data_IF_756626297739
#
_entry.id   IF_756626297739
#
_cell.length_a   1.000
_cell.length_b   1.000
_cell.length_c   1.000
_cell.angle_alpha   90.00
_cell.angle_beta   90.00
_cell.angle_gamma   90.00
#
_symmetry.space_group_name_H-M   'P 1'
#
loop_
_entity.id
_entity.type
_entity.pdbx_description
1 polymer ?
#
# COMPACT_ATOMS: atom_id res chain seq x y z
N UNK A 1 -33.06 -23.21 -2.09
CA UNK A 1 -32.12 -21.96 -2.74
C UNK A 1 -31.43 -21.63 -1.92
N UNK A 2 -31.51 -22.26 -0.64
CA UNK A 2 -29.69 -21.92 -0.26
C UNK A 2 -28.52 -22.66 -0.65
N UNK A 3 -28.47 -23.85 -1.54
CA UNK A 3 -27.30 -24.09 -1.82
C UNK A 3 -26.68 -23.76 -3.13
N UNK A 4 -26.88 -22.63 -3.56
CA UNK A 4 -27.26 -21.53 -4.69
C UNK A 4 -26.69 -20.13 -3.82
N UNK A 5 -26.83 -19.72 -2.55
CA UNK A 5 -26.16 -18.98 -1.94
C UNK A 5 -25.22 -19.34 -1.50
N UNK A 6 -24.85 -20.71 -0.98
CA UNK A 6 -23.81 -21.17 -0.20
C UNK A 6 -22.52 -20.88 -1.61
N UNK A 7 -23.09 -21.63 -2.70
CA UNK A 7 -21.95 -21.88 -3.90
C UNK A 7 -21.78 -20.23 -4.36
N UNK A 8 -22.74 -19.39 -4.60
CA UNK A 8 -22.30 -18.41 -5.20
C UNK A 8 -21.75 -17.58 -4.03
N UNK A 9 -21.20 -17.50 -2.61
CA UNK A 9 -20.27 -16.84 -1.91
C UNK A 9 -19.07 -17.31 -1.86
N UNK A 10 -19.30 -19.13 -1.82
CA UNK A 10 -17.69 -19.61 -2.02
C UNK A 10 -17.10 -19.05 -3.33
N UNK A 11 -18.42 -18.89 -4.57
CA UNK A 11 -17.42 -18.66 -5.53
C UNK A 11 -16.48 -17.20 -5.78
N UNK A 12 -16.95 -16.37 -4.74
CA UNK A 12 -16.35 -14.55 -4.09
C UNK A 12 -15.78 -15.10 -4.02
N UNK A 13 -16.01 -15.73 -2.39
CA UNK A 13 -14.54 -15.84 -1.66
C UNK A 13 -13.19 -16.48 -2.30
N UNK A 14 -13.19 -17.45 -3.51
CA UNK A 14 -12.22 -18.14 -4.01
C UNK A 14 -11.77 -16.98 -5.39
N UNK A 15 -12.33 -15.69 -5.35
CA UNK A 15 -12.03 -14.98 -6.62
C UNK A 15 -10.43 -13.93 -5.83
N UNK A 16 -9.69 -14.29 -7.03
CA UNK A 16 -8.32 -13.47 -6.40
C UNK A 16 -8.41 -12.17 -6.28
N UNK A 17 -7.62 -11.23 -4.92
CA UNK A 17 -7.99 -9.88 -5.24
C UNK A 17 -7.66 -9.52 -6.22
N UNK A 18 -8.28 -8.24 -6.82
CA UNK A 18 -8.42 -7.66 -7.96
C UNK A 18 -7.01 -6.72 -7.79
N UNK A 19 -6.56 -6.80 -8.95
CA UNK A 19 -5.29 -6.08 -9.33
C UNK A 19 -5.00 -4.52 -10.12
N UNK A 20 -5.28 -4.05 -9.12
CA UNK A 20 -5.51 -2.57 -8.60
C UNK A 20 -4.02 -1.98 -8.32
N UNK A 21 -3.82 -1.02 -9.36
CA UNK A 21 -2.58 -0.16 -9.02
C UNK A 21 -2.48 0.28 -7.79
N UNK A 22 -1.07 0.54 -7.37
CA UNK A 22 -0.71 0.31 -5.70
C UNK A 22 -1.34 2.06 -5.12
N UNK A 23 -0.73 2.70 -6.15
CA UNK A 23 -1.40 3.91 -5.64
C UNK A 23 -3.13 4.09 -5.88
N UNK A 24 -2.90 3.37 -6.62
CA UNK A 24 -4.74 4.04 -6.43
C UNK A 24 -5.38 3.04 -5.27
N UNK A 25 -5.00 2.09 -4.79
CA UNK A 25 -5.29 1.08 -3.74
C UNK A 25 -4.78 2.08 -2.91
N UNK A 26 -3.60 2.72 -2.15
CA UNK A 26 -3.37 3.55 -1.07
C UNK A 26 -4.43 4.54 -0.94
N UNK A 27 -4.80 5.37 -1.84
CA UNK A 27 -5.70 6.39 -1.81
C UNK A 27 -7.04 5.95 -1.55
N UNK A 28 -7.44 5.00 -1.90
CA UNK A 28 -8.66 4.16 -1.43
C UNK A 28 -8.90 3.56 -0.03
N UNK A 29 -7.63 3.19 0.15
CA UNK A 29 -7.74 1.96 1.59
C UNK A 29 -7.17 3.18 3.33
N UNK A 30 -5.90 4.12 2.84
CA UNK A 30 -5.39 4.47 3.52
C UNK A 30 -5.53 5.49 4.31
N UNK A 31 -6.05 5.69 5.50
CA UNK A 31 -6.48 6.97 6.11
C UNK A 31 -5.26 7.02 7.32
N UNK A 32 -5.17 8.61 7.26
CA UNK A 32 -4.43 9.37 8.12
C UNK A 32 -4.83 9.81 8.93
N UNK A 33 -4.35 9.39 10.34
CA UNK A 33 -5.06 9.84 11.51
C UNK A 33 -4.22 11.28 12.16
N UNK A 34 -5.31 12.08 13.19
CA UNK A 34 -4.58 13.49 13.42
C UNK A 34 -3.21 13.37 14.06
N UNK A 35 -3.00 12.73 14.73
CA UNK A 35 -1.95 11.93 15.71
C UNK A 35 -0.52 11.64 14.88
N UNK A 36 -0.60 11.50 12.97
CA UNK A 36 0.00 10.74 12.52
C UNK A 36 0.69 11.76 11.16
N UNK A 37 -0.54 12.58 11.12
CA UNK A 37 -0.42 13.81 10.29
C UNK A 37 -0.81 15.03 10.56
N UNK A 38 -0.16 15.93 9.42
CA UNK A 38 -0.74 17.69 9.74
C UNK A 38 -1.80 17.23 8.86
N UNK A 39 -1.83 16.74 7.90
CA UNK A 39 -3.15 16.47 7.07
C UNK A 39 -3.69 15.40 7.39
N UNK A 40 -4.89 15.70 8.30
CA UNK A 40 -6.06 14.61 8.31
C UNK A 40 -7.10 13.98 7.03
N UNK A 41 -7.03 12.48 7.00
CA UNK A 41 -8.16 12.11 5.96
C UNK A 41 -7.91 11.23 5.45
N UNK A 42 -7.70 10.95 4.36
CA UNK A 42 -7.76 9.89 3.29
C UNK A 42 -6.26 10.49 2.83
N UNK A 43 -5.33 9.32 2.20
CA UNK A 43 -3.96 9.19 1.60
C UNK A 43 -4.10 9.85 0.90
N UNK A 44 -3.36 11.75 0.10
CA UNK A 44 -3.52 11.72 -1.32
C UNK A 44 -2.10 11.68 -1.72
N UNK A 45 -1.85 11.04 -2.97
CA UNK A 45 -0.40 10.78 -3.41
C UNK A 45 0.12 12.27 -4.19
N UNK A 46 1.20 12.66 -3.99
CA UNK A 46 1.75 13.81 -4.26
C UNK A 46 2.17 13.17 -6.01
N UNK A 47 2.77 13.63 -6.94
CA UNK A 47 2.76 12.99 -8.49
C UNK A 47 4.41 12.42 -8.34
N UNK A 48 5.17 12.77 -7.34
CA UNK A 48 6.56 11.58 -7.55
C UNK A 48 5.92 10.78 -6.50
N UNK A 49 4.84 10.45 -5.32
CA UNK A 49 4.62 9.45 -4.79
C UNK A 49 4.27 8.33 -5.68
N UNK A 50 3.34 8.59 -6.87
CA UNK A 50 2.60 7.80 -7.55
C UNK A 50 3.83 7.24 -8.55
N UNK A 51 4.77 8.24 -8.63
CA UNK A 51 5.84 7.45 -9.96
C UNK A 51 6.59 6.50 -8.77
N UNK A 52 6.57 6.85 -7.75
CA UNK A 52 7.46 5.27 -6.70
C UNK A 52 6.73 3.79 -6.75
N UNK A 53 5.32 4.52 -6.76
CA UNK A 53 3.82 3.63 -6.99
C UNK A 53 4.09 2.43 -7.96
N UNK A 54 4.14 3.02 -9.36
CA UNK A 54 4.00 2.51 -10.41
C UNK A 54 5.44 1.77 -10.52
N UNK A 55 7.15 2.27 -10.31
CA UNK A 55 7.84 1.43 -10.28
C UNK A 55 8.01 0.98 -9.52
N UNK A 56 7.26 0.68 -8.17
CA UNK A 56 6.84 -1.17 -7.09
C UNK A 56 5.81 -1.85 -7.77
N UNK A 57 4.97 -1.62 -8.58
CA UNK A 57 4.21 -2.58 -9.76
C UNK A 57 4.82 -3.34 -10.27
N UNK A 58 6.20 -2.62 -11.27
CA UNK A 58 6.67 -2.71 -12.63
C UNK A 58 7.35 -4.04 -11.56
N UNK A 59 7.10 -5.50 -12.55
CA UNK A 59 8.18 -6.71 -11.94
C UNK A 59 9.17 -6.40 -12.46
N UNK A 60 9.60 -5.80 -13.55
CA UNK A 60 10.90 -5.74 -14.28
C UNK A 60 11.90 -5.01 -13.37
N UNK A 61 11.57 -4.23 -12.45
CA UNK A 61 12.49 -3.38 -11.82
C UNK A 61 12.33 -4.38 -10.13
N UNK A 62 13.93 -4.48 -9.61
CA UNK A 62 14.20 -5.16 -8.53
C UNK A 62 14.30 -4.17 -6.81
N UNK A 63 14.92 -3.16 -7.48
CA UNK A 63 15.54 -1.84 -6.52
C UNK A 63 15.22 -0.64 -7.24
N UNK A 64 14.24 0.16 -6.11
CA UNK A 64 14.10 1.62 -5.88
C UNK A 64 15.09 2.22 -5.29
N UNK A 65 15.77 3.06 -5.53
CA UNK A 65 16.59 4.35 -4.62
C UNK A 65 16.02 5.55 -4.78
N UNK A 66 15.48 6.41 -4.05
CA UNK A 66 15.02 7.22 -3.87
C UNK A 66 15.67 8.14 -2.55
N UNK A 67 16.70 9.74 -3.10
CA UNK A 67 16.58 10.49 -2.73
C UNK A 67 15.54 11.68 -2.41
N UNK A 68 15.78 12.01 -1.22
CA UNK A 68 14.52 12.33 -0.63
C UNK A 68 15.01 13.86 0.68
N UNK A 69 14.14 14.17 0.14
CA UNK A 69 13.83 15.75 1.33
C UNK A 69 13.28 15.22 2.59
N UNK A 70 13.74 15.97 3.91
CA UNK A 70 12.71 15.19 5.52
C UNK A 70 11.22 15.78 5.39
N UNK A 71 10.31 14.81 6.10
CA UNK A 71 9.21 15.30 6.15
C UNK A 71 7.92 15.38 4.71
N UNK A 72 8.72 14.77 3.83
CA UNK A 72 7.85 14.54 2.92
C UNK A 72 6.54 13.92 2.80
N UNK A 73 6.58 12.97 4.05
CA UNK A 73 5.27 12.08 3.74
C UNK A 73 5.93 10.37 3.50
N UNK A 74 7.19 10.19 3.19
CA UNK A 74 7.56 9.34 2.91
C UNK A 74 7.65 7.86 3.65
N UNK A 75 7.88 8.12 4.54
CA UNK A 75 7.41 7.03 5.72
C UNK A 75 5.77 6.59 5.85
N UNK A 76 4.51 7.28 5.52
CA UNK A 76 3.58 6.81 5.63
C UNK A 76 2.90 6.49 3.79
N UNK A 77 4.07 6.92 2.76
CA UNK A 77 4.00 6.25 1.63
C UNK A 77 4.38 4.52 2.15
N UNK A 78 5.72 4.24 2.56
CA UNK A 78 5.93 2.85 2.97
C UNK A 78 5.30 2.02 3.44
N UNK A 79 4.23 2.99 4.59
CA UNK A 79 3.51 2.26 5.77
C UNK A 79 2.35 1.75 4.50
N UNK A 80 1.75 2.37 3.47
CA UNK A 80 0.68 2.10 2.68
C UNK A 80 1.17 0.85 1.48
N UNK A 81 2.25 1.08 1.44
CA UNK A 81 3.07 0.15 0.79
C UNK A 81 3.17 -1.41 1.36
N UNK A 82 3.57 -1.42 2.55
CA UNK A 82 3.23 -2.70 3.04
C UNK A 82 2.13 -3.34 3.90
N UNK A 83 0.96 -2.22 3.83
CA UNK A 83 -0.26 -2.43 3.74
C UNK A 83 -0.83 -3.22 3.03
N UNK A 84 -0.58 -2.97 1.46
CA UNK A 84 -0.89 -3.29 0.11
C UNK A 84 -0.29 -4.62 0.18
N UNK A 85 0.52 -4.91 0.23
CA UNK A 85 1.32 -6.54 0.33
C UNK A 85 0.59 -7.38 1.59
N UNK A 86 0.47 -6.56 2.73
CA UNK A 86 -0.13 -7.64 3.59
C UNK A 86 -1.73 -7.68 3.69
N UNK A 87 -2.37 -7.04 2.84
CA UNK A 87 -4.02 -7.58 2.34
C UNK A 87 -3.74 -7.81 0.60
N UNK A 88 -3.08 -7.61 -0.02
CA UNK A 88 -3.49 -8.31 -1.65
C UNK A 88 -2.68 -8.86 -1.69
N UNK A 89 -1.09 -9.47 -1.15
CA UNK A 89 -0.10 -10.45 -1.73
C UNK A 89 0.49 -10.57 -0.48
N UNK A 90 0.38 -11.28 0.36
CA UNK A 90 1.16 -11.43 1.88
C UNK A 90 2.83 -12.13 1.19
N UNK A 91 3.62 -11.56 1.96
CA UNK A 91 4.86 -12.14 1.79
C UNK A 91 5.71 -11.83 2.80
N UNK A 92 6.76 -12.38 3.02
CA UNK A 92 7.79 -11.89 4.22
C UNK A 92 8.35 -10.78 3.62
N UNK A 93 8.00 -9.59 4.75
CA UNK A 93 8.07 -7.86 4.78
C UNK A 93 9.53 -7.73 5.65
N UNK A 94 10.31 -7.07 5.51
CA UNK A 94 11.15 -6.76 6.37
C UNK A 94 11.55 -5.13 6.01
N UNK A 95 11.32 -4.63 7.32
CA UNK A 95 10.99 -3.21 7.23
C UNK A 95 12.55 -2.87 8.38
N UNK A 96 13.43 -1.91 7.92
CA UNK A 96 14.99 -1.32 8.53
C UNK A 96 14.61 -0.41 8.61
N UNK A 97 14.47 0.42 9.92
CA UNK A 97 15.21 1.52 10.61
C UNK A 97 16.32 2.20 11.44
N UNK A 98 16.77 3.18 10.57
CA UNK A 98 18.16 3.52 11.51
C UNK A 98 17.61 3.90 13.37
N UNK A 99 18.18 3.28 14.14
CA UNK A 99 18.55 3.51 15.75
C UNK A 99 18.46 4.58 16.06
N UNK A 100 17.95 5.34 16.87
CA UNK A 100 18.03 6.48 17.40
C UNK A 100 19.61 6.77 18.11
N UNK A 101 20.23 5.91 18.35
CA UNK A 101 21.67 5.77 18.87
C UNK A 101 22.50 6.57 17.42
N UNK A 102 22.89 7.70 17.82
CA UNK A 102 24.48 8.51 17.43
C UNK A 102 24.99 8.17 18.81
#
# INVERSE_FOLDING_TARGET
MENNKLRSQAMIALKPPSKIPLSCWIEANIFLPSTASATLGRMRLWSYQRGICDAIDDPEIERITVLKSARIGYTQLLSGVIANYCVNSPCPILAVQPTADD
#
